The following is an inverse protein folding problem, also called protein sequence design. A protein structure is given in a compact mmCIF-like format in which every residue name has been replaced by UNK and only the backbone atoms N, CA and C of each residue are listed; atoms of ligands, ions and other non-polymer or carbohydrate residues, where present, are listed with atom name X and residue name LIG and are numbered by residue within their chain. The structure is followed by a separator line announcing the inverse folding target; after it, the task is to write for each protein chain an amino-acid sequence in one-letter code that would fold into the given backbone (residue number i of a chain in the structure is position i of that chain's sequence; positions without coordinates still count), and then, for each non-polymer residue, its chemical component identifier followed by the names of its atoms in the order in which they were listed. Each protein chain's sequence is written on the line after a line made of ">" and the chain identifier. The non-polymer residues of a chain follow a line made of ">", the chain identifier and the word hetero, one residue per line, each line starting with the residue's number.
data_IF_339106669914
#
_entry.id   IF_339106669914
#
_cell.length_a   1.000
_cell.length_b   1.000
_cell.length_c   1.000
_cell.angle_alpha   90.00
_cell.angle_beta   90.00
_cell.angle_gamma   90.00
#
_symmetry.space_group_name_H-M   'P 1'
#
loop_
_entity.id
_entity.type
_entity.pdbx_description
1 polymer ?
#
# COMPACT_ATOMS: atom_id res chain seq x y z
N UNK A 1 6.96 8.32 -2.11
CA UNK A 1 5.90 9.04 -1.45
C UNK A 1 5.79 8.02 -0.05
N UNK A 2 4.91 8.58 0.91
CA UNK A 2 4.64 7.71 2.09
C UNK A 2 3.72 7.63 2.83
N UNK A 3 3.03 6.47 3.29
CA UNK A 3 1.53 6.26 3.54
C UNK A 3 1.25 6.83 4.53
N UNK A 4 0.13 7.69 4.62
CA UNK A 4 -0.25 8.32 5.86
C UNK A 4 -1.09 7.26 7.01
N UNK A 5 -1.64 6.13 6.57
CA UNK A 5 -2.42 5.55 7.20
C UNK A 5 -1.64 3.53 7.17
N UNK A 6 -2.03 3.39 8.37
CA UNK A 6 -1.56 1.53 8.24
C UNK A 6 -2.27 0.64 7.23
N UNK A 7 -4.05 1.01 6.63
CA UNK A 7 -4.28 0.93 5.88
C UNK A 7 -3.78 0.53 4.26
N UNK A 8 -3.17 2.07 4.16
CA UNK A 8 -1.94 2.58 2.98
C UNK A 8 -1.00 1.63 2.66
N UNK A 9 -0.14 1.55 4.00
CA UNK A 9 0.99 1.02 3.99
C UNK A 9 0.82 -0.61 3.63
N UNK A 10 -0.32 -1.21 4.31
CA UNK A 10 -0.52 -2.42 3.87
C UNK A 10 -0.96 -3.14 2.60
N UNK A 11 -1.53 -2.01 1.74
CA UNK A 11 -2.34 -2.07 0.67
C UNK A 11 -1.57 -1.89 -0.14
N UNK A 12 -0.35 -0.96 0.18
CA UNK A 12 1.01 -1.02 -0.83
C UNK A 12 2.06 -1.83 -0.41
N UNK A 13 2.41 -2.81 0.58
CA UNK A 13 2.67 -3.75 0.11
C UNK A 13 1.90 -5.12 -0.76
N UNK A 14 0.96 -5.11 -0.05
CA UNK A 14 0.20 -6.10 -1.27
C UNK A 14 -0.10 -5.74 -2.92
N UNK A 15 0.14 -4.76 -3.00
CA UNK A 15 0.36 -4.17 -4.30
C UNK A 15 2.16 -4.48 -4.99
N UNK A 16 2.72 -4.21 -3.99
CA UNK A 16 4.21 -4.62 -4.55
C UNK A 16 4.50 -5.50 -4.74
N UNK A 17 4.16 -6.56 -3.79
CA UNK A 17 3.99 -8.17 -3.87
C UNK A 17 3.51 -9.03 -5.11
N UNK A 18 2.59 -7.91 -5.83
CA UNK A 18 1.83 -8.11 -7.17
C UNK A 18 2.77 -7.84 -8.37
N UNK A 19 3.09 -7.08 -7.97
CA UNK A 19 4.06 -6.21 -9.12
C UNK A 19 5.49 -6.46 -9.24
N UNK A 20 5.82 -7.65 -8.34
CA UNK A 20 7.34 -8.56 -8.42
C UNK A 20 6.85 -9.63 -8.44
N UNK A 21 5.13 -9.72 -8.90
CA UNK A 21 4.84 -11.41 -9.49
C UNK A 21 5.17 -12.22 -8.37
N UNK A 22 4.70 -11.79 -6.86
CA UNK A 22 5.34 -12.79 -5.64
C UNK A 22 3.06 -13.14 -5.34
N UNK A 23 2.42 -12.23 -5.22
CA UNK A 23 1.10 -12.16 -5.65
C UNK A 23 0.33 -12.15 -6.84
N UNK A 24 -0.75 -12.87 -6.76
CA UNK A 24 -1.80 -12.52 -8.25
C UNK A 24 -2.30 -11.50 -8.20
N UNK A 25 -2.25 -10.60 -9.60
CA UNK A 25 -3.26 -9.25 -9.52
C UNK A 25 -4.38 -9.58 -9.10
N UNK A 26 -4.95 -10.51 -9.79
CA UNK A 26 -6.43 -10.54 -9.30
C UNK A 26 -6.91 -11.04 -7.99
N UNK A 27 -6.62 -11.12 -7.22
CA UNK A 27 -6.23 -11.58 -5.31
C UNK A 27 -6.23 -9.86 -5.21
N UNK A 28 -5.74 -8.80 -5.72
CA UNK A 28 -5.74 -7.72 -5.15
C UNK A 28 -7.11 -6.83 -5.23
N UNK A 29 -7.54 -6.21 -3.93
CA UNK A 29 -8.66 -5.54 -4.18
C UNK A 29 -8.82 -4.15 -2.98
N UNK A 30 -9.60 -3.35 -3.58
CA UNK A 30 -9.71 -2.29 -3.03
C UNK A 30 -8.63 -1.38 -3.17
N UNK A 31 -7.92 -0.38 -2.50
CA UNK A 31 -6.74 0.07 -2.71
C UNK A 31 -5.67 -0.04 -3.04
N UNK A 32 -5.36 -1.64 -3.24
CA UNK A 32 -3.94 -2.51 -3.28
C UNK A 32 -4.13 -3.02 -4.68
N UNK A 33 -5.30 -2.79 -5.43
CA UNK A 33 -5.43 -2.82 -6.66
C UNK A 33 -5.54 -1.64 -7.23
N UNK A 34 -6.28 -0.31 -6.87
CA UNK A 34 -5.76 0.94 -7.15
C UNK A 34 -4.44 1.41 -7.20
N UNK A 35 -3.63 0.83 -6.17
CA UNK A 35 -2.15 1.59 -6.40
C UNK A 35 -1.20 0.37 -7.13
N UNK A 36 -1.51 -0.68 -7.26
CA UNK A 36 -0.83 -1.75 -8.29
C UNK A 36 -1.32 -1.15 -9.72
N UNK A 37 -2.19 -0.64 -10.30
CA UNK A 37 -2.32 -0.03 -11.39
C UNK A 37 -1.79 1.38 -11.78
N UNK A 38 -1.78 2.17 -10.86
CA UNK A 38 -1.49 3.91 -10.36
C UNK A 38 0.02 4.39 -10.37
N UNK A 39 0.42 3.31 -9.35
CA UNK A 39 2.02 3.45 -8.51
C UNK A 39 3.31 2.45 -9.37
N UNK A 40 4.07 3.15 -9.26
CA UNK A 40 5.44 2.46 -9.95
C UNK A 40 6.47 1.21 -8.85
N UNK A 41 6.67 0.31 -8.90
CA UNK A 41 7.62 -0.47 -7.68
C UNK A 41 8.05 0.43 -6.83
N UNK A 42 9.10 1.48 -7.14
CA UNK A 42 9.41 2.04 -5.91
C UNK A 42 8.97 3.06 -5.35
N UNK A 43 7.65 3.55 -6.11
CA UNK A 43 7.00 3.99 -4.80
C UNK A 43 5.80 3.53 -3.97
N UNK A 44 5.18 1.91 -4.31
CA UNK A 44 4.67 1.01 -3.49
C UNK A 44 6.28 0.75 -2.34
N UNK A 45 7.28 0.51 -2.96
CA UNK A 45 8.32 -0.05 -1.30
C UNK A 45 8.45 1.13 -0.84
N UNK A 46 8.36 2.73 -1.27
CA UNK A 46 8.29 3.73 -0.22
C UNK A 46 7.18 3.63 0.49
N UNK A 47 6.20 3.47 0.08
CA UNK A 47 4.67 3.21 1.09
C UNK A 47 4.75 2.28 2.33
N UNK A 48 5.23 1.41 1.26
CA UNK A 48 5.23 0.00 2.02
C UNK A 48 6.12 -0.13 3.40
N UNK A 49 7.52 0.13 2.81
CA UNK A 49 8.54 0.62 4.21
C UNK A 49 8.25 1.56 5.07
N UNK A 50 7.07 1.99 5.16
CA UNK A 50 6.69 3.18 5.98
C UNK A 50 6.30 2.79 7.52
N UNK A 51 6.99 3.00 8.49
CA UNK A 51 6.93 2.96 9.97
C UNK A 51 5.58 2.24 10.35
N UNK A 52 5.10 1.63 10.67
CA UNK A 52 3.44 1.12 11.42
C UNK A 52 3.37 2.39 12.73
N UNK A 53 4.34 2.33 13.54
CA UNK A 53 4.05 3.50 14.71
C UNK A 53 3.85 4.94 14.44
N UNK A 54 3.10 5.24 15.38
CA UNK A 54 2.57 6.87 14.66
C UNK A 54 2.09 7.25 13.31
N UNK A 55 1.67 5.89 13.07
CA UNK A 55 -0.06 6.27 12.09
C UNK A 55 -1.22 5.53 12.06
N UNK A 56 -2.12 6.00 12.04
CA UNK A 56 -3.71 6.18 12.38
C UNK A 56 -3.91 4.89 11.56
N UNK A 57 -4.88 3.78 11.75
CA UNK A 57 -5.48 2.83 11.24
C UNK A 57 -5.78 3.31 9.81
N UNK A 58 -6.26 4.35 9.36
CA UNK A 58 -7.42 4.78 8.56
C UNK A 58 -7.06 6.08 8.34
N UNK A 59 -6.90 7.07 6.70
CA UNK A 59 -7.02 8.54 6.48
C UNK A 59 -7.50 9.47 7.64
N UNK A 60 -9.05 8.80 7.57
CA UNK A 60 -10.03 9.68 8.02
C UNK A 60 -10.06 9.52 9.12
N UNK A 61 -9.39 8.52 10.19
CA UNK A 61 -9.38 8.46 11.75
C UNK A 61 -8.65 9.38 12.42
N UNK A 62 -7.95 10.80 11.44
CA UNK A 62 -7.85 11.93 11.87
C UNK A 62 -9.12 12.77 12.62
N UNK A 63 -9.81 12.97 13.61
CA UNK A 63 -10.98 13.79 13.97
C UNK A 63 -10.26 14.39 15.21
#
# INVERSE_FOLDING_TARGET
>A
MKAQSKAQQRAAGAALSAKRGETKVKDLQGASKDMYDSMTEDELEEMASTKHDGLPEDVDDKA
#
